data_IF_368657415841
#
_entry.id   IF_368657415841
#
_cell.length_a   1.000
_cell.length_b   1.000
_cell.length_c   1.000
_cell.angle_alpha   90.00
_cell.angle_beta   90.00
_cell.angle_gamma   90.00
#
_symmetry.space_group_name_H-M   'P 1'
#
loop_
_entity.id
_entity.type
_entity.pdbx_description
1 polymer ?
#
# COMPACT_ATOMS: atom_id res chain seq x y z
N UNK A 1 -0.50 -18.27 -19.21
CA UNK A 1 0.13 -16.99 -18.44
C UNK A 1 1.12 -17.60 -16.70
N UNK A 2 2.34 -17.78 -16.40
CA UNK A 2 3.18 -18.46 -15.82
C UNK A 2 3.26 -17.41 -14.70
N UNK A 3 2.92 -17.39 -12.97
CA UNK A 3 3.30 -16.85 -11.97
C UNK A 3 4.24 -16.55 -11.80
N UNK A 4 5.25 -15.05 -11.49
CA UNK A 4 6.49 -14.71 -11.46
C UNK A 4 6.94 -14.45 -10.45
N UNK A 5 6.07 -14.32 -9.32
CA UNK A 5 5.99 -13.60 -8.35
C UNK A 5 4.44 -13.70 -7.10
N UNK A 6 4.09 -14.10 -6.12
CA UNK A 6 3.21 -13.71 -5.20
C UNK A 6 3.29 -13.09 -4.36
N UNK A 7 2.38 -12.74 -3.66
CA UNK A 7 2.72 -12.24 -2.28
C UNK A 7 1.38 -12.34 -1.35
N UNK A 8 1.48 -12.27 -0.04
CA UNK A 8 -0.54 -11.94 1.13
C UNK A 8 -0.22 -10.35 2.04
N UNK A 9 -1.17 -10.15 2.37
CA UNK A 9 -1.30 -9.07 2.99
C UNK A 9 -2.84 -9.21 3.77
N UNK A 10 -3.02 -8.85 4.68
CA UNK A 10 -4.19 -9.40 5.92
C UNK A 10 -4.47 -8.07 6.15
N UNK A 11 -5.24 -7.80 6.17
CA UNK A 11 -6.47 -6.20 6.89
C UNK A 11 -7.29 -6.92 7.72
N UNK A 12 -7.06 -6.83 9.20
CA UNK A 12 -7.97 -7.02 10.35
C UNK A 12 -8.59 -5.45 10.76
N UNK A 13 -9.80 -5.48 10.95
CA UNK A 13 -10.54 -4.14 11.80
C UNK A 13 -10.88 -3.48 11.00
N UNK A 14 -10.83 -3.17 9.79
CA UNK A 14 -11.08 -2.49 8.60
C UNK A 14 -10.47 -1.12 8.57
N UNK A 15 -11.35 -0.04 8.26
CA UNK A 15 -10.66 1.28 8.22
C UNK A 15 -9.77 1.79 9.63
N UNK A 16 -10.03 1.53 10.92
CA UNK A 16 -9.34 1.22 12.16
C UNK A 16 -8.94 0.28 12.45
N UNK A 17 -8.44 -0.45 11.93
CA UNK A 17 -7.74 -1.79 11.37
C UNK A 17 -5.67 -1.88 11.22
N UNK A 18 -5.41 -3.00 11.22
CA UNK A 18 -4.06 -3.87 11.18
C UNK A 18 -4.23 -3.87 9.77
N UNK A 19 -2.66 -3.52 8.88
CA UNK A 19 -2.62 -4.74 7.77
C UNK A 19 -1.26 -5.08 7.63
N UNK A 20 -0.91 -6.43 7.45
CA UNK A 20 0.15 -6.81 7.73
C UNK A 20 0.84 -8.24 6.54
N UNK A 21 1.68 -7.79 6.24
CA UNK A 21 1.98 -8.91 5.07
C UNK A 21 2.67 -10.04 5.35
N UNK A 22 2.89 -11.43 4.70
CA UNK A 22 3.28 -12.58 5.56
C UNK A 22 4.41 -12.76 5.98
N UNK A 23 5.52 -11.61 5.15
CA UNK A 23 6.64 -12.19 5.22
C UNK A 23 6.90 -10.43 6.54
N UNK A 24 5.88 -9.89 7.15
CA UNK A 24 6.41 -9.09 8.41
C UNK A 24 6.80 -7.25 7.76
N UNK A 25 7.20 -7.48 5.89
CA UNK A 25 7.75 -6.33 5.52
C UNK A 25 6.78 -4.98 5.90
N UNK A 26 5.34 -5.45 5.72
CA UNK A 26 4.68 -4.51 5.48
C UNK A 26 3.91 -4.58 6.70
N UNK A 27 3.42 -3.85 7.98
CA UNK A 27 3.41 -4.10 8.98
C UNK A 27 2.70 -2.54 9.87
N UNK A 28 1.82 -2.14 9.25
CA UNK A 28 1.01 -0.89 9.91
C UNK A 28 0.07 -0.68 10.13
N UNK A 29 -0.71 0.18 11.29
CA UNK A 29 -1.51 0.68 11.75
C UNK A 29 -2.57 1.45 10.59
N UNK A 30 -3.72 1.28 10.32
CA UNK A 30 -4.64 2.15 9.23
C UNK A 30 -6.04 2.18 10.17
N UNK A 31 -6.22 3.98 9.51
CA UNK A 31 -7.48 4.51 10.55
C UNK A 31 -7.96 5.74 9.88
N UNK A 32 -8.59 6.02 10.06
CA UNK A 32 -9.56 7.17 9.10
C UNK A 32 -9.13 8.37 9.54
N UNK A 33 -9.09 9.34 8.26
CA UNK A 33 -7.72 10.55 8.56
C UNK A 33 -9.01 11.64 9.00
N UNK A 34 -8.55 12.69 9.66
CA UNK A 34 -9.69 13.81 10.03
C UNK A 34 -10.61 13.85 9.60
N UNK A 35 -10.18 14.23 7.88
CA UNK A 35 -11.63 14.48 6.63
C UNK A 35 -12.75 13.66 6.83
N UNK A 36 -12.57 12.38 7.03
CA UNK A 36 -13.39 11.57 7.30
C UNK A 36 -13.96 11.38 8.14
N UNK A 37 -13.94 12.29 9.26
CA UNK A 37 -14.46 12.12 10.33
C UNK A 37 -13.47 11.20 11.71
N UNK A 38 -11.86 11.05 11.13
CA UNK A 38 -11.31 9.98 12.28
C UNK A 38 -10.75 11.41 12.93
N UNK A 39 -10.10 10.11 14.13
CA UNK A 39 -9.41 11.21 15.31
C UNK A 39 -7.82 12.13 14.98
N UNK A 40 -7.37 11.78 14.24
CA UNK A 40 -5.89 12.35 13.90
C UNK A 40 -5.69 11.54 12.08
N UNK A 41 -4.51 12.45 11.46
CA UNK A 41 -3.59 12.28 10.50
C UNK A 41 -2.34 11.30 10.32
N UNK A 42 -2.38 10.69 11.67
CA UNK A 42 -0.99 10.19 11.93
C UNK A 42 -0.74 9.07 11.34
N UNK A 43 -2.12 8.21 11.12
CA UNK A 43 -1.97 6.98 10.57
C UNK A 43 -1.58 6.29 8.70
N UNK A 44 -1.54 5.33 8.45
CA UNK A 44 -1.53 5.55 6.86
C UNK A 44 -3.60 5.13 6.88
N UNK A 45 -3.75 4.97 5.56
CA UNK A 45 -5.18 5.09 5.24
C UNK A 45 -5.17 4.13 3.94
N UNK A 46 -6.21 3.42 3.79
CA UNK A 46 -6.07 2.63 2.23
C UNK A 46 -5.82 3.29 1.11
N UNK A 47 -6.35 4.79 0.99
CA UNK A 47 -5.68 6.19 0.01
C UNK A 47 -4.38 5.90 -0.19
N UNK A 48 -3.74 6.30 0.62
CA UNK A 48 -2.43 6.52 0.80
C UNK A 48 -1.45 5.03 0.14
N UNK A 49 -2.05 3.90 0.99
CA UNK A 49 -1.73 2.75 0.47
C UNK A 49 -1.03 2.66 -0.64
N UNK A 50 -2.67 2.47 -1.70
CA UNK A 50 -2.84 2.97 -3.23
C UNK A 50 -2.15 3.62 -4.00
N UNK A 51 -2.22 5.16 -3.40
CA UNK A 51 -1.49 5.76 -3.96
C UNK A 51 0.38 5.68 -4.34
N UNK A 52 0.58 5.15 -3.07
CA UNK A 52 2.34 5.19 -2.84
C UNK A 52 2.27 3.58 -3.93
N UNK A 53 1.01 2.76 -3.57
CA UNK A 53 1.30 1.20 -4.60
C UNK A 53 1.33 1.81 -6.03
N UNK A 54 0.49 2.68 -6.87
CA UNK A 54 0.60 3.10 -8.15
C UNK A 54 1.59 3.71 -8.28
N UNK A 55 1.70 5.09 -7.72
CA UNK A 55 2.94 5.60 -7.96
C UNK A 55 4.39 4.95 -8.24
N UNK A 56 4.77 4.12 -7.05
CA UNK A 56 5.81 3.37 -7.35
C UNK A 56 6.25 2.29 -8.31
N UNK A 57 4.54 1.56 -8.61
CA UNK A 57 4.52 0.85 -9.71
C UNK A 57 4.72 1.56 -11.22
N UNK A 58 4.04 2.90 -11.38
CA UNK A 58 4.27 3.55 -12.61
C UNK A 58 5.60 4.13 -12.62
N UNK A 59 6.64 4.61 -11.71
CA UNK A 59 7.86 5.12 -12.22
C UNK A 59 8.55 3.42 -12.41
N UNK A 60 8.50 2.50 -11.62
CA UNK A 60 9.33 1.80 -12.34
C UNK A 60 8.93 1.03 -13.69
N UNK A 61 7.78 1.57 -14.43
CA UNK A 61 7.49 1.26 -15.45
C UNK A 61 8.10 2.30 -16.61
N UNK A 62 8.28 3.65 -16.13
CA UNK A 62 8.84 4.92 -16.84
C UNK A 62 10.33 4.14 -16.97
N UNK A 63 11.16 4.10 -15.62
CA UNK A 63 12.45 3.81 -15.91
C UNK A 63 12.49 2.55 -16.60
N UNK A 64 12.08 1.46 -16.34
CA UNK A 64 12.34 0.34 -17.47
C UNK A 64 12.17 0.61 -19.08
N UNK A 65 11.36 1.57 -19.52
CA UNK A 65 10.83 2.12 -20.70
C UNK A 65 11.93 2.92 -21.10
N UNK A 66 12.91 3.80 -20.30
CA UNK A 66 13.73 4.59 -20.37
C UNK A 66 15.03 3.70 -20.50
N UNK A 67 14.97 2.06 -20.51
CA UNK A 67 16.10 1.33 -20.60
C UNK A 67 17.23 1.15 -21.81
N UNK A 68 16.37 1.29 -22.74
CA UNK A 68 16.73 1.00 -24.36
C UNK A 68 17.26 2.48 -24.83
N UNK A 69 17.90 3.53 -24.52
CA UNK A 69 18.45 4.34 -24.52
C UNK A 69 19.81 4.28 -24.26
#
# INVERSE_FOLDING_TARGET
MKTLYTTKVTAQGGRNGHVKSENGVLDVEVRMPKALGGGNDDFANPEMLFAAGYSACFDSALNRSNQFI
#
